data_IF_932149255068
#
_entry.id   IF_932149255068
#
_cell.length_a   1.000
_cell.length_b   1.000
_cell.length_c   1.000
_cell.angle_alpha   90.00
_cell.angle_beta   90.00
_cell.angle_gamma   90.00
#
_symmetry.space_group_name_H-M   'P 1'
#
loop_
_entity.id
_entity.type
_entity.pdbx_description
1 polymer ?
#
# COMPACT_ATOMS: atom_id res chain seq x y z
N UNK A 1 -7.53 -7.64 -16.61
CA UNK A 1 -7.51 -6.46 -15.17
C UNK A 1 -7.81 -5.16 -15.38
N UNK A 2 -6.70 -4.30 -16.26
CA UNK A 2 -7.02 -2.78 -16.59
C UNK A 2 -8.15 -2.50 -16.56
N UNK A 3 -8.62 -3.11 -17.58
CA UNK A 3 -9.80 -2.22 -18.40
C UNK A 3 -11.08 -2.25 -17.45
N UNK A 4 -11.65 -2.65 -16.10
CA UNK A 4 -12.73 -2.57 -15.32
C UNK A 4 -11.91 -1.10 -14.43
N UNK A 5 -10.73 -1.37 -13.70
CA UNK A 5 -9.99 -0.33 -13.14
C UNK A 5 -9.93 1.26 -13.53
N UNK A 6 -10.49 1.69 -12.82
CA UNK A 6 -9.93 3.37 -12.62
C UNK A 6 -9.14 3.75 -12.64
N UNK A 7 -7.82 4.22 -13.84
CA UNK A 7 -7.07 4.53 -14.28
C UNK A 7 -6.73 5.78 -15.33
N UNK A 8 -5.75 6.81 -15.47
CA UNK A 8 -5.38 7.59 -16.97
C UNK A 8 -4.74 7.06 -17.78
N UNK A 9 -4.06 6.04 -17.42
CA UNK A 9 -2.76 5.71 -18.50
C UNK A 9 -2.30 4.56 -18.08
N UNK A 10 -1.37 4.12 -19.44
CA UNK A 10 -0.44 3.17 -19.16
C UNK A 10 0.51 3.52 -19.78
N UNK A 11 1.77 3.35 -19.55
CA UNK A 11 2.95 2.98 -20.20
C UNK A 11 3.57 1.24 -20.23
N UNK A 12 3.99 1.15 -21.58
CA UNK A 12 4.64 -0.31 -21.36
C UNK A 12 5.76 -0.27 -22.68
N UNK A 13 6.77 -0.75 -22.73
CA UNK A 13 7.56 -0.96 -23.75
C UNK A 13 6.94 -1.44 -25.35
N UNK A 14 5.50 -2.27 -24.92
CA UNK A 14 4.79 -2.38 -26.27
C UNK A 14 3.64 -2.62 -26.08
N UNK A 15 2.58 -3.22 -26.73
CA UNK A 15 1.24 -4.05 -26.73
C UNK A 15 1.01 -5.00 -27.69
N UNK A 16 0.24 -6.28 -26.96
CA UNK A 16 -0.25 -6.76 -28.29
C UNK A 16 -1.06 -5.93 -28.72
N UNK A 17 -1.99 -6.37 -30.23
CA UNK A 17 -2.66 -5.84 -30.81
C UNK A 17 -3.78 -5.61 -29.97
N UNK A 18 -4.75 -6.95 -29.51
CA UNK A 18 -6.00 -6.84 -28.65
C UNK A 18 -5.79 -6.35 -27.48
N UNK A 19 -4.50 -5.95 -27.05
CA UNK A 19 -4.85 -5.33 -25.45
C UNK A 19 -4.49 -4.19 -25.86
N UNK A 20 -4.04 -3.29 -27.04
CA UNK A 20 -4.17 -2.33 -27.09
C UNK A 20 -5.36 -1.23 -27.94
N UNK A 21 -6.95 -2.05 -28.46
CA UNK A 21 -7.70 -2.19 -28.76
C UNK A 21 -8.56 -1.76 -27.51
N UNK A 22 -8.66 -3.14 -26.72
CA UNK A 22 -9.29 -2.67 -25.15
C UNK A 22 -8.99 -1.55 -24.92
N UNK A 23 -7.48 -1.19 -24.74
CA UNK A 23 -6.69 0.51 -24.15
C UNK A 23 -7.40 1.47 -24.41
N UNK A 24 -7.32 1.48 -25.64
CA UNK A 24 -7.90 2.17 -26.94
C UNK A 24 -9.42 2.69 -26.70
N UNK A 25 -10.00 1.59 -26.31
CA UNK A 25 -11.73 1.74 -25.95
C UNK A 25 -11.98 2.50 -24.50
N UNK A 26 -10.66 2.25 -23.56
CA UNK A 26 -11.07 3.30 -22.62
C UNK A 26 -11.50 4.51 -22.62
N UNK A 27 -12.24 5.08 -21.35
CA UNK A 27 -12.47 6.22 -20.69
C UNK A 27 -12.70 6.99 -23.08
N UNK A 28 -13.61 6.33 -23.66
CA UNK A 28 -14.17 6.85 -24.62
C UNK A 28 -12.94 7.27 -25.35
N UNK A 29 -12.00 6.45 -25.59
CA UNK A 29 -10.66 7.19 -26.64
C UNK A 29 -9.85 7.81 -26.10
N UNK A 30 -10.40 8.41 -24.66
CA UNK A 30 -9.36 9.18 -24.39
C UNK A 30 -7.87 8.78 -23.17
N UNK A 31 -7.70 7.46 -22.95
CA UNK A 31 -6.76 7.08 -22.24
C UNK A 31 -5.73 7.23 -22.82
N UNK A 32 -4.82 7.26 -21.74
CA UNK A 32 -2.87 7.39 -22.38
C UNK A 32 -3.25 6.39 -22.32
N UNK A 33 -2.20 5.96 -23.43
CA UNK A 33 -1.11 4.72 -23.98
C UNK A 33 -0.06 5.32 -24.69
N UNK A 34 1.05 5.10 -23.54
CA UNK A 34 2.33 5.65 -23.90
C UNK A 34 3.39 3.84 -23.72
N UNK A 35 4.30 4.14 -24.75
CA UNK A 35 5.28 3.35 -25.14
C UNK A 35 6.37 3.94 -24.99
N UNK A 36 7.37 3.25 -23.82
CA UNK A 36 8.45 3.64 -23.64
C UNK A 36 9.75 2.95 -24.55
N UNK A 37 10.57 3.71 -24.73
CA UNK A 37 11.74 2.94 -25.05
C UNK A 37 12.82 1.70 -24.52
N UNK A 38 12.58 0.62 -24.58
CA UNK A 38 13.38 -0.47 -23.03
C UNK A 38 14.80 -0.13 -23.18
N UNK A 39 15.51 0.42 -24.31
CA UNK A 39 16.78 0.28 -24.23
C UNK A 39 17.12 2.03 -23.69
N UNK A 40 16.42 2.70 -23.55
CA UNK A 40 16.53 3.85 -22.68
C UNK A 40 17.10 3.94 -21.39
N UNK A 41 18.68 4.25 -21.06
CA UNK A 41 19.57 4.58 -20.10
C UNK A 41 19.06 5.87 -19.05
N UNK A 42 18.66 6.36 -17.96
CA UNK A 42 19.07 6.96 -17.47
C UNK A 42 19.74 7.66 -17.25
N UNK A 43 20.18 9.08 -17.28
CA UNK A 43 21.00 9.76 -16.89
C UNK A 43 21.73 9.04 -15.01
N UNK A 44 23.06 9.37 -14.62
CA UNK A 44 23.27 9.00 -13.05
C UNK A 44 22.86 9.94 -12.75
N UNK A 45 23.26 11.55 -12.83
CA UNK A 45 22.48 12.40 -12.39
C UNK A 45 21.33 13.00 -12.66
N UNK A 46 20.66 13.41 -11.38
CA UNK A 46 18.94 13.89 -11.91
C UNK A 46 18.73 15.38 -11.52
N UNK A 47 18.57 16.38 -12.05
CA UNK A 47 18.55 17.46 -11.90
C UNK A 47 17.34 18.13 -11.76
N UNK A 48 17.25 19.04 -11.37
CA UNK A 48 15.66 19.76 -11.08
C UNK A 48 15.70 20.96 -10.91
N UNK A 49 14.67 22.04 -11.46
CA UNK A 49 14.71 23.71 -10.96
C UNK A 49 13.54 23.79 -10.77
N UNK A 50 13.96 24.65 -9.47
CA UNK A 50 13.22 24.85 -8.67
C UNK A 50 13.39 26.61 -8.12
N UNK A 51 12.66 27.28 -8.25
CA UNK A 51 12.73 28.88 -8.39
C UNK A 51 14.09 29.07 -8.94
N UNK A 52 14.48 28.90 -9.44
CA UNK A 52 16.03 29.33 -10.29
C UNK A 52 16.84 28.84 -9.60
N UNK A 53 16.82 28.33 -8.94
CA UNK A 53 17.99 27.15 -8.28
C UNK A 53 17.86 25.36 -8.69
N UNK A 54 18.74 25.09 -9.20
CA UNK A 54 19.05 23.98 -9.89
C UNK A 54 19.72 22.87 -8.68
N UNK A 55 19.23 21.86 -8.31
CA UNK A 55 19.13 20.74 -7.40
C UNK A 55 19.95 19.45 -8.61
N UNK A 56 21.06 19.50 -7.96
CA UNK A 56 21.72 18.10 -8.61
C UNK A 56 21.82 17.15 -7.78
N UNK A 57 21.52 15.45 -8.36
CA UNK A 57 21.45 14.58 -7.15
C UNK A 57 22.16 13.16 -7.95
N UNK A 58 23.01 12.14 -7.41
CA UNK A 58 22.71 11.10 -7.76
C UNK A 58 21.16 10.02 -7.43
N UNK A 59 21.40 9.26 -9.22
CA UNK A 59 20.20 9.01 -9.22
C UNK A 59 20.10 7.33 -8.39
N UNK A 60 18.85 7.07 -7.53
CA UNK A 60 19.34 5.44 -6.95
C UNK A 60 18.80 4.65 -7.56
N UNK A 61 20.10 3.94 -7.43
CA UNK A 61 20.24 2.93 -8.58
C UNK A 61 20.57 1.67 -7.58
N UNK A 62 20.35 1.67 -6.47
CA UNK A 62 19.93 0.54 -5.37
C UNK A 62 19.08 -0.30 -6.33
N UNK A 63 19.86 -1.95 -6.12
CA UNK A 63 19.12 -2.96 -6.72
C UNK A 63 18.97 -3.85 -5.22
N UNK A 64 17.73 -4.31 -5.25
CA UNK A 64 16.96 -5.19 -4.04
C UNK A 64 17.41 -6.70 -4.71
N UNK A 65 18.80 -7.35 -4.12
CA UNK A 65 18.85 -8.70 -4.89
C UNK A 65 18.66 -9.19 -3.49
N UNK A 66 19.15 -10.90 -3.67
CA UNK A 66 18.97 -11.89 -2.71
C UNK A 66 19.73 -11.29 -1.25
N UNK A 67 20.93 -10.58 -1.72
CA UNK A 67 21.99 -10.80 -0.29
C UNK A 67 21.57 -9.16 0.43
N UNK A 68 20.18 -8.31 -0.17
CA UNK A 68 19.80 -7.43 0.67
C UNK A 68 19.59 -7.41 1.80
N UNK A 69 18.52 -8.69 2.26
CA UNK A 69 18.52 -9.22 3.76
C UNK A 69 19.00 -10.23 4.13
N UNK A 70 20.74 -10.00 3.96
CA UNK A 70 21.62 -11.12 5.25
C UNK A 70 22.08 -10.37 6.34
N UNK A 71 21.48 -9.39 6.18
CA UNK A 71 22.07 -9.02 7.92
C UNK A 71 20.26 -9.22 8.83
N UNK A 72 20.02 -10.00 9.45
CA UNK A 72 18.62 -10.44 10.02
C UNK A 72 19.28 -9.43 11.97
N UNK A 73 19.16 -9.15 12.15
CA UNK A 73 19.81 -8.46 13.58
C UNK A 73 18.96 -8.73 15.01
N UNK A 74 17.52 -9.06 15.11
CA UNK A 74 16.94 -9.06 15.89
C UNK A 74 17.13 -10.78 16.27
N UNK A 75 17.12 -11.33 17.80
CA UNK A 75 17.02 -12.28 18.31
C UNK A 75 16.74 -13.70 17.50
N UNK A 76 15.30 -13.80 16.75
CA UNK A 76 15.02 -14.54 15.87
C UNK A 76 15.68 -14.02 14.35
N UNK A 77 16.57 -14.90 13.69
CA UNK A 77 17.95 -15.24 12.74
C UNK A 77 16.35 -15.57 11.27
N UNK A 78 15.11 -16.16 11.42
CA UNK A 78 14.42 -16.75 10.75
C UNK A 78 14.13 -15.61 9.84
N UNK A 79 14.38 -15.56 8.29
CA UNK A 79 13.21 -15.12 7.55
C UNK A 79 12.76 -16.13 6.37
N UNK A 80 11.36 -16.36 5.88
CA UNK A 80 10.99 -17.26 5.43
C UNK A 80 11.14 -16.80 3.73
N UNK A 81 10.75 -17.54 2.84
CA UNK A 81 11.06 -17.13 1.80
C UNK A 81 9.76 -15.70 0.78
N UNK A 82 8.81 -15.88 1.79
CA UNK A 82 7.49 -15.53 1.10
C UNK A 82 7.71 -13.70 2.21
N UNK A 83 8.38 -13.95 3.27
CA UNK A 83 8.77 -12.94 3.90
C UNK A 83 9.95 -11.80 3.04
N UNK A 84 11.08 -12.53 2.90
CA UNK A 84 12.03 -11.97 1.89
C UNK A 84 11.41 -11.30 0.40
N UNK A 85 10.33 -12.20 -0.04
CA UNK A 85 10.10 -11.67 -1.51
C UNK A 85 9.39 -10.21 -1.28
N UNK A 86 8.14 -10.03 -0.29
CA UNK A 86 7.32 -9.54 0.53
C UNK A 86 8.15 -8.01 0.74
N UNK A 87 9.27 -8.10 1.11
CA UNK A 87 10.31 -7.33 1.54
C UNK A 87 10.76 -6.71 0.38
N UNK A 88 11.56 -7.70 -0.68
CA UNK A 88 12.53 -7.57 -1.53
C UNK A 88 10.85 -6.09 -2.36
N UNK A 89 9.39 -6.63 -2.55
CA UNK A 89 8.34 -5.84 -3.01
C UNK A 89 8.62 -4.04 -2.42
N UNK A 90 8.08 -4.55 -1.00
CA UNK A 90 8.37 -3.30 -0.09
C UNK A 90 9.53 -2.11 -0.51
N UNK A 91 10.33 -2.73 -0.52
CA UNK A 91 12.00 -2.00 -0.77
C UNK A 91 11.81 -1.17 -2.43
N UNK A 92 11.30 -2.23 -2.98
CA UNK A 92 11.03 -1.44 -4.55
C UNK A 92 10.55 -0.43 -4.46
N UNK A 93 9.21 -0.46 -3.78
CA UNK A 93 8.13 0.20 -3.78
C UNK A 93 8.68 1.35 -3.12
N UNK A 94 9.03 1.46 -2.14
CA UNK A 94 9.59 2.28 -1.57
C UNK A 94 11.00 3.80 -2.28
N UNK A 95 11.33 2.58 -3.02
CA UNK A 95 12.49 3.29 -3.58
C UNK A 95 12.20 4.62 -4.51
N UNK A 96 10.78 4.40 -5.43
CA UNK A 96 9.97 5.20 -5.77
C UNK A 96 8.48 6.12 -5.14
N UNK A 97 8.63 5.64 -4.32
CA UNK A 97 7.92 6.66 -3.09
C UNK A 97 8.37 7.86 -2.20
N UNK A 98 7.83 8.73 -2.32
CA UNK A 98 7.91 10.06 -1.75
C UNK A 98 8.11 9.98 -0.44
N UNK A 99 9.77 10.35 0.21
CA UNK A 99 9.78 9.89 1.71
C UNK A 99 9.07 11.36 2.70
N UNK A 100 9.01 11.10 3.53
CA UNK A 100 9.61 9.73 4.60
C UNK A 100 8.29 8.46 4.22
N UNK A 101 8.55 7.84 3.59
CA UNK A 101 7.44 6.82 3.51
C UNK A 101 7.84 4.97 4.46
N UNK A 102 6.52 4.16 4.58
CA UNK A 102 6.48 3.07 4.92
C UNK A 102 5.39 2.20 4.08
N UNK A 103 6.24 0.83 3.79
CA UNK A 103 5.16 0.03 3.51
C UNK A 103 4.82 -1.24 4.11
N UNK A 104 3.79 -1.82 4.07
CA UNK A 104 2.81 -3.42 4.34
C UNK A 104 2.93 -3.87 3.22
N UNK A 105 2.87 -5.10 3.57
CA UNK A 105 2.56 -6.44 2.18
C UNK A 105 2.37 -7.91 3.18
N UNK A 106 1.84 -7.93 2.06
CA UNK A 106 1.13 -9.59 2.29
C UNK A 106 0.98 -10.47 1.01
N UNK A 107 1.38 -11.36 1.17
CA UNK A 107 1.20 -12.15 -0.17
C UNK A 107 1.93 -11.80 -1.18
N UNK A 108 2.84 -10.95 -1.54
CA UNK A 108 3.18 -10.15 -2.53
C UNK A 108 2.53 -9.20 -3.00
N UNK A 109 1.14 -8.60 -2.04
CA UNK A 109 0.87 -7.80 -2.82
C UNK A 109 1.02 -6.23 -1.64
N UNK A 110 1.31 -4.94 -2.12
CA UNK A 110 1.50 -4.06 -1.20
C UNK A 110 -0.08 -3.71 -0.97
N UNK A 111 -0.27 -3.87 0.69
CA UNK A 111 -1.78 -3.62 1.08
C UNK A 111 -2.02 -2.45 1.93
N UNK A 112 -0.45 -1.57 1.96
CA UNK A 112 -0.65 0.14 2.59
C UNK A 112 0.42 0.66 2.80
N UNK A 113 0.23 1.66 1.99
CA UNK A 113 1.56 3.15 2.42
C UNK A 113 1.04 3.97 2.34
N UNK A 114 2.38 4.61 3.88
CA UNK A 114 1.88 5.62 4.05
C UNK A 114 3.35 6.61 3.63
N UNK A 115 3.12 7.71 2.56
CA UNK A 115 4.07 8.78 2.23
C UNK A 115 4.10 9.85 2.21
N UNK A 116 5.48 10.51 2.09
CA UNK A 116 5.27 11.79 2.12
C UNK A 116 4.84 12.93 3.41
N UNK A 117 4.75 11.91 4.63
CA UNK A 117 4.60 12.38 5.73
C UNK A 117 5.74 13.07 6.87
N UNK A 118 5.46 14.03 7.60
CA UNK A 118 6.13 14.94 8.13
C UNK A 118 7.55 14.08 9.19
N UNK A 119 6.78 12.79 9.74
CA UNK A 119 7.26 11.84 10.72
C UNK A 119 6.68 10.46 10.26
N UNK A 120 8.24 9.52 10.84
CA UNK A 120 8.10 8.06 10.11
C UNK A 120 6.79 7.77 11.16
N UNK A 121 6.25 7.64 11.95
CA UNK A 121 5.59 7.12 13.20
C UNK A 121 3.92 7.63 12.22
N UNK A 122 3.92 8.51 11.95
CA UNK A 122 2.89 8.89 11.00
C UNK A 122 2.50 8.07 9.56
N UNK A 123 4.00 7.88 8.92
CA UNK A 123 3.91 7.16 8.06
C UNK A 123 3.41 5.48 8.01
N UNK A 124 3.97 5.13 9.33
CA UNK A 124 3.25 3.51 9.86
C UNK A 124 2.53 3.70 10.52
N UNK A 125 1.52 4.40 10.68
CA UNK A 125 0.13 4.40 11.41
C UNK A 125 -0.91 4.52 9.91
N UNK A 126 -0.55 5.49 9.35
CA UNK A 126 -1.48 5.77 7.96
C UNK A 126 -1.11 4.46 6.95
N UNK A 127 -0.37 4.04 6.59
CA UNK A 127 0.14 2.81 5.92
C UNK A 127 -0.85 1.52 6.90
N UNK A 128 -0.50 1.56 8.19
CA UNK A 128 -0.99 0.49 8.54
C UNK A 128 -2.72 0.69 9.23
N UNK A 129 -3.33 1.83 8.90
CA UNK A 129 -5.10 1.93 8.86
C UNK A 129 -5.16 1.46 7.37
N UNK A 130 -4.50 1.68 6.56
CA UNK A 130 -4.43 1.43 5.17
C UNK A 130 -4.83 -0.45 4.96
N UNK A 131 -3.19 -0.72 5.61
CA UNK A 131 -3.55 -2.45 5.72
C UNK A 131 -5.06 -3.31 6.57
N UNK A 132 -5.23 -2.37 7.61
CA UNK A 132 -6.39 -3.00 8.36
C UNK A 132 -7.34 -2.13 7.49
N UNK A 133 -7.62 -1.98 6.74
CA UNK A 133 -8.63 -1.86 5.72
C UNK A 133 -8.70 -2.38 4.97
N UNK A 134 -7.73 -2.83 4.59
CA UNK A 134 -7.64 -3.77 3.04
C UNK A 134 -8.22 -5.09 3.77
N UNK A 135 -7.93 -5.47 5.28
CA UNK A 135 -8.27 -6.54 5.88
C UNK A 135 -9.80 -6.82 6.04
N UNK A 136 -10.47 -5.68 6.51
CA UNK A 136 -11.49 -5.23 6.77
C UNK A 136 -12.06 -5.70 6.04
N UNK A 137 -12.05 -5.26 4.15
CA UNK A 137 -12.74 -5.66 3.48
C UNK A 137 -12.60 -6.89 2.70
N UNK A 138 -11.94 -8.12 3.61
CA UNK A 138 -12.21 -9.45 3.25
C UNK A 138 -13.32 -9.72 4.30
N UNK A 139 -14.34 -9.09 4.94
CA UNK A 139 -14.48 -9.63 6.42
C UNK A 139 -16.00 -10.23 5.70
N UNK A 140 -16.51 -11.04 5.84
CA UNK A 140 -17.71 -11.65 5.28
C UNK A 140 -19.17 -10.76 5.15
N UNK A 141 -19.25 -9.80 6.08
CA UNK A 141 -20.32 -8.92 6.09
C UNK A 141 -19.72 -7.79 5.23
N UNK A 142 -18.89 -7.56 5.06
CA UNK A 142 -18.20 -6.61 3.73
C UNK A 142 -18.43 -7.16 2.62
N UNK A 143 -18.41 -8.68 2.36
CA UNK A 143 -18.16 -8.89 0.93
C UNK A 143 -19.74 -9.64 0.71
N UNK A 144 -20.60 -9.77 1.14
CA UNK A 144 -21.60 -10.28 1.55
C UNK A 144 -22.88 -8.72 1.22
N UNK A 145 -22.68 -7.78 1.17
CA UNK A 145 -22.95 -6.07 1.32
C UNK A 145 -23.91 -6.54 0.00
N UNK A 146 -25.08 -6.20 0.02
CA UNK A 146 -26.34 -6.20 -0.63
C UNK A 146 -26.39 -5.27 -1.86
N UNK A 147 -25.69 -4.90 -2.51
CA UNK A 147 -25.70 -3.10 -3.10
C UNK A 147 -26.53 -3.85 -4.42
N UNK A 148 -27.20 -2.76 -4.92
CA UNK A 148 -28.10 -2.29 -5.75
C UNK A 148 -27.61 -2.80 -7.15
N UNK A 149 -27.86 -3.89 -8.23
CA UNK A 149 -27.30 -4.16 -9.19
C UNK A 149 -26.85 -3.45 -9.96
N UNK A 150 -27.33 -1.48 -9.83
CA UNK A 150 -26.98 -0.83 -11.19
C UNK A 150 -25.77 0.12 -10.23
N UNK A 151 -25.59 0.38 -9.29
CA UNK A 151 -24.80 0.92 -8.40
C UNK A 151 -23.18 0.71 -9.38
N UNK A 152 -22.45 1.99 -9.56
CA UNK A 152 -21.01 1.51 -10.49
C UNK A 152 -19.90 1.31 -9.10
N UNK A 153 -18.97 0.58 -9.93
CA UNK A 153 -17.99 0.36 -8.94
C UNK A 153 -17.32 1.52 -8.01
N UNK A 154 -17.34 2.95 -8.46
CA UNK A 154 -16.24 3.88 -7.49
C UNK A 154 -17.53 3.87 -6.35
N UNK A 155 -18.70 3.94 -6.88
CA UNK A 155 -19.85 4.22 -5.39
C UNK A 155 -19.65 2.93 -4.44
N UNK A 156 -19.41 1.82 -5.30
CA UNK A 156 -19.42 0.67 -4.43
C UNK A 156 -18.37 0.73 -3.32
N UNK A 157 -16.90 0.79 -3.73
CA UNK A 157 -15.35 1.19 -2.95
C UNK A 157 -15.86 2.35 -1.92
N UNK A 158 -16.78 3.59 -2.16
CA UNK A 158 -16.83 4.46 -1.37
C UNK A 158 -17.70 3.94 -0.56
N UNK A 159 -18.73 3.06 -1.00
CA UNK A 159 -19.68 2.95 0.51
C UNK A 159 -18.97 1.52 1.10
N UNK A 160 -17.78 0.67 0.63
CA UNK A 160 -17.24 -0.36 1.54
C UNK A 160 -16.44 0.48 2.45
N UNK A 161 -15.57 1.57 2.10
CA UNK A 161 -14.34 2.25 2.82
C UNK A 161 -15.56 2.65 3.88
N UNK A 162 -16.58 3.24 3.56
CA UNK A 162 -17.63 4.26 4.91
C UNK A 162 -18.09 2.71 5.89
N UNK A 163 -18.72 2.02 4.97
CA UNK A 163 -19.07 0.95 5.85
C UNK A 163 -18.06 0.37 6.49
N UNK A 164 -16.98 0.21 6.40
CA UNK A 164 -15.70 -0.33 6.93
C UNK A 164 -15.29 0.41 8.31
N UNK A 165 -15.16 1.95 8.21
CA UNK A 165 -14.46 2.97 8.64
C UNK A 165 -15.69 3.81 9.95
N UNK A 166 -15.13 4.22 10.68
CA UNK A 166 -15.58 4.73 11.80
C UNK A 166 -17.46 5.89 11.70
N UNK A 167 -17.09 5.72 10.21
CA UNK A 167 -18.06 6.76 9.53
C UNK A 167 -19.27 5.64 8.77
N UNK A 168 -19.61 4.37 9.42
CA UNK A 168 -20.83 3.63 8.98
C UNK A 168 -22.28 4.23 9.09
N UNK A 169 -22.21 4.83 9.76
CA UNK A 169 -23.52 5.54 10.50
C UNK A 169 -24.35 6.52 9.45
N UNK A 170 -23.14 7.27 8.63
CA UNK A 170 -23.33 7.89 7.70
C UNK A 170 -24.18 7.49 6.51
N UNK A 171 -23.52 5.94 6.01
CA UNK A 171 -23.70 5.05 4.95
C UNK A 171 -25.15 4.58 5.19
N UNK A 172 -25.31 4.14 6.60
CA UNK A 172 -26.43 3.26 6.91
C UNK A 172 -27.53 4.21 6.99
N UNK A 173 -27.70 5.85 7.46
CA UNK A 173 -28.43 6.80 8.01
C UNK A 173 -30.12 6.04 7.10
N UNK A 174 -30.91 6.65 7.43
CA UNK A 174 -32.14 6.82 6.26
C UNK A 174 -32.10 7.63 5.31
N UNK A 175 -32.48 7.07 4.15
CA UNK A 175 -32.56 7.88 2.62
C UNK A 175 -30.83 7.57 2.10
N UNK A 176 -29.98 7.32 2.90
CA UNK A 176 -28.58 6.83 1.87
C UNK A 176 -28.78 5.55 1.81
N UNK A 177 -28.87 4.82 2.86
CA UNK A 177 -28.48 3.05 2.08
C UNK A 177 -29.16 2.64 1.25
N UNK A 178 -30.38 3.33 1.14
CA UNK A 178 -31.90 2.67 0.02
C UNK A 178 -31.31 3.02 -1.05
N UNK A 179 -30.22 4.08 -1.46
CA UNK A 179 -29.52 4.45 -2.75
C UNK A 179 -28.46 3.57 -3.02
N UNK A 180 -28.07 2.58 -2.33
CA UNK A 180 -26.66 1.52 -1.99
C UNK A 180 -27.46 0.20 -2.10
N UNK A 181 -27.67 -0.25 -1.27
CA UNK A 181 -28.82 -1.12 -1.20
C UNK A 181 -29.86 -1.63 -1.20
N UNK A 182 -30.16 -3.34 -1.62
CA UNK A 182 -31.24 -3.30 -1.73
C UNK A 182 -31.99 -4.04 -0.36
N UNK A 183 -31.23 -3.93 0.75
CA UNK A 183 -31.41 -3.98 2.27
C UNK A 183 -30.84 -3.39 3.25
N UNK A 184 -30.90 -3.14 4.41
CA UNK A 184 -30.24 -2.30 5.18
C UNK A 184 -29.31 -3.34 5.69
N UNK A 185 -28.21 -3.05 5.29
CA UNK A 185 -26.80 -3.97 5.98
C UNK A 185 -26.85 -4.03 7.54
N UNK A 186 -26.28 -5.21 8.32
CA UNK A 186 -25.65 -5.43 9.45
C UNK A 186 -24.81 -4.51 10.06
N UNK A 187 -24.78 -3.96 10.81
CA UNK A 187 -23.56 -3.38 11.15
C UNK A 187 -21.97 -3.93 11.83
N UNK A 188 -20.83 -3.79 11.18
CA UNK A 188 -19.86 -4.53 11.49
C UNK A 188 -19.30 -3.96 12.77
N UNK A 189 -19.41 -3.81 13.95
CA UNK A 189 -19.58 -3.32 15.41
C UNK A 189 -17.97 -3.32 15.49
N UNK A 190 -17.59 -2.45 16.36
CA UNK A 190 -16.10 -2.17 16.77
C UNK A 190 -15.56 -3.64 17.48
N UNK A 191 -16.27 -4.47 18.03
CA UNK A 191 -15.79 -5.95 18.61
C UNK A 191 -15.46 -6.74 17.42
N UNK A 192 -16.33 -6.88 16.03
CA UNK A 192 -16.09 -7.89 15.37
C UNK A 192 -14.74 -7.16 14.32
N UNK A 193 -14.58 -6.02 14.28
CA UNK A 193 -13.60 -5.09 13.30
C UNK A 193 -12.45 -5.90 14.22
N UNK A 194 -12.37 -5.41 15.67
CA UNK A 194 -11.16 -6.01 16.55
C UNK A 194 -11.24 -7.56 16.06
N UNK A 195 -11.89 -8.24 16.38
CA UNK A 195 -12.20 -10.01 16.61
C UNK A 195 -10.90 -10.48 15.03
N UNK A 196 -11.78 -9.58 13.55
CA UNK A 196 -11.02 -9.73 12.57
C UNK A 196 -9.61 -9.46 12.24
N UNK A 197 -9.33 -8.27 12.89
CA UNK A 197 -7.82 -7.66 12.56
C UNK A 197 -7.13 -8.53 13.38
N UNK A 198 -7.26 -8.97 14.51
CA UNK A 198 -6.12 -10.07 15.10
C UNK A 198 -5.96 -11.06 13.92
N UNK A 199 -6.56 -11.97 13.31
CA UNK A 199 -6.35 -12.85 12.30
C UNK A 199 -5.49 -12.43 11.48
N UNK A 200 -5.39 -10.98 11.26
CA UNK A 200 -4.05 -10.48 9.75
C UNK A 200 -2.97 -10.95 10.86
N UNK A 201 -1.99 -11.69 10.10
CA UNK A 201 -0.42 -12.43 10.32
C UNK A 201 0.32 -12.28 9.15
N UNK A 202 1.56 -12.73 9.52
CA UNK A 202 2.83 -12.79 8.76
C UNK A 202 2.91 -11.50 7.54
N UNK A 203 2.41 -10.54 8.31
CA UNK A 203 2.64 -8.83 7.34
C UNK A 203 4.20 -8.61 6.94
N UNK A 204 4.75 -8.14 6.01
CA UNK A 204 6.08 -7.77 5.53
C UNK A 204 5.85 -6.62 6.04
N UNK A 205 6.94 -5.52 6.70
CA UNK A 205 7.06 -3.54 6.62
C UNK A 205 8.13 -3.67 6.16
N UNK A 206 8.56 -2.85 5.26
CA UNK A 206 9.61 -2.15 4.70
C UNK A 206 9.60 -0.25 5.05
N UNK A 207 10.49 -0.16 5.59
CA UNK A 207 10.85 1.59 5.51
C UNK A 207 11.86 1.75 4.97
N UNK A 208 11.54 3.30 4.05
CA UNK A 208 12.65 3.83 3.50
C UNK A 208 14.15 4.66 4.24
N UNK A 209 13.76 4.42 5.61
CA UNK A 209 15.06 5.14 6.99
C UNK A 209 14.58 4.70 7.90
N UNK A 210 15.50 4.57 8.49
CA UNK A 210 15.59 3.65 10.34
C UNK A 210 14.39 4.73 11.11
N UNK A 211 13.81 3.72 11.79
CA UNK A 211 13.09 4.40 13.22
C UNK A 211 13.78 4.63 13.81
N UNK A 212 13.08 6.24 14.70
CA UNK A 212 13.74 6.73 15.46
C UNK A 212 13.59 6.12 17.05
N UNK A 213 12.28 5.39 16.81
CA UNK A 213 11.32 4.78 18.22
C UNK A 213 10.93 3.95 18.03
N UNK A 214 10.81 2.68 19.11
CA UNK A 214 9.80 1.63 19.19
C UNK A 214 8.84 1.98 18.84
N UNK A 215 7.80 3.18 19.13
CA UNK A 215 6.43 3.10 18.69
C UNK A 215 5.98 2.43 17.42
N UNK A 216 6.98 2.96 16.76
CA UNK A 216 7.00 1.86 14.83
C UNK A 216 6.55 0.92 15.09
N UNK A 217 7.51 -0.02 15.86
CA UNK A 217 7.32 -1.71 15.56
C UNK A 217 5.86 -1.79 16.33
N UNK A 218 5.71 -1.04 17.60
CA UNK A 218 4.46 -1.29 18.36
C UNK A 218 3.30 -1.46 17.73
N UNK A 219 3.13 -0.04 16.67
CA UNK A 219 1.87 0.37 15.60
C UNK A 219 2.00 -0.85 14.74
N UNK A 220 3.23 -1.36 14.37
CA UNK A 220 3.36 -2.05 13.00
C UNK A 220 2.69 -3.90 13.59
N UNK A 221 2.96 -4.01 14.96
CA UNK A 221 2.85 -5.19 15.67
C UNK A 221 1.25 -5.00 15.28
N UNK A 222 0.17 -4.29 15.90
CA UNK A 222 -0.95 -4.06 15.58
C UNK A 222 -1.92 -4.84 14.31
N UNK A 223 -1.12 -3.98 13.08
CA UNK A 223 -1.51 -4.60 11.95
C UNK A 223 -0.89 -6.03 11.75
N UNK A 224 -0.42 -6.78 11.96
CA UNK A 224 -0.23 -8.47 11.78
C UNK A 224 1.65 -8.34 11.45
N UNK A 225 2.19 -7.15 11.81
CA UNK A 225 3.77 -7.30 10.88
C UNK A 225 4.46 -7.96 12.01
N UNK A 226 5.22 -9.31 11.53
CA UNK A 226 6.45 -10.12 11.51
C UNK A 226 7.77 -9.89 11.26
N UNK A 227 8.28 -9.55 9.79
CA UNK A 227 8.94 -8.95 9.06
C UNK A 227 9.29 -7.30 8.89
N UNK A 228 10.56 -6.98 9.15
CA UNK A 228 10.52 -6.14 8.90
C UNK A 228 11.74 -5.01 8.14
N UNK A 229 12.44 -4.62 7.44
CA UNK A 229 13.00 -4.19 6.62
C UNK A 229 13.45 -2.38 7.13
N UNK A 230 14.42 -2.04 6.92
CA UNK A 230 14.98 -0.72 6.85
C UNK A 230 16.30 -0.98 7.46
N UNK A 231 16.88 0.87 6.77
CA UNK A 231 18.49 0.34 6.55
C UNK A 231 19.12 1.00 7.77
N UNK A 232 18.88 0.83 8.97
CA UNK A 232 19.64 1.44 10.35
C UNK A 232 20.05 2.54 10.16
N UNK A 233 21.58 2.93 11.44
CA UNK A 233 21.84 3.74 11.84
C UNK A 233 21.30 4.91 12.54
N UNK A 234 20.47 4.80 13.11
CA UNK A 234 19.85 5.68 14.51
C UNK A 234 20.63 5.12 15.68
N UNK A 235 20.48 6.37 16.38
CA UNK A 235 21.55 6.09 17.76
C UNK A 235 20.59 5.25 18.37
N UNK A 236 19.29 5.11 18.28
CA UNK A 236 18.42 4.06 19.02
C UNK A 236 18.22 2.78 18.66
N UNK A 237 18.91 2.48 17.70
CA UNK A 237 18.64 1.02 16.93
C UNK A 237 18.69 -0.12 18.04
N UNK A 238 19.31 -0.12 19.07
CA UNK A 238 19.54 -1.11 20.11
C UNK A 238 18.16 -1.36 20.71
N UNK A 239 17.16 -0.26 20.96
CA UNK A 239 16.05 -0.14 21.26
C UNK A 239 15.22 -0.89 20.28
N UNK A 240 15.24 -0.11 19.03
CA UNK A 240 14.16 -0.61 18.15
C UNK A 240 14.37 -2.11 18.24
N UNK A 241 15.64 -2.71 18.10
CA UNK A 241 15.99 -4.21 18.11
C UNK A 241 15.27 -4.94 19.03
N UNK A 242 15.57 -4.34 19.84
CA UNK A 242 14.90 -5.20 21.82
C UNK A 242 13.18 -5.01 21.45
N UNK A 243 12.58 -4.16 20.52
CA UNK A 243 11.18 -4.15 20.29
C UNK A 243 10.68 -4.91 19.71
N UNK A 244 11.35 -5.34 18.76
CA UNK A 244 11.62 -6.76 17.99
C UNK A 244 11.01 -8.05 18.00
#
# INVERSE_FOLDING_TARGET
>A
LIKPEVSDGVIAPGYEPEALEILKSKRKGNYNIVEIDPAYEPRKLEQKDVFGITFEQERNELVIGDDFFSNVVTENKELPEFAKRDLAIAMIALKYTQSNSVCYLKDGQCIGIGAGQQSRIHCTRLAGDKANNWWLRQHEKTLSLPFIPTLKNPDRDNAIDRYISDEWDDVLADGIWQTLFTEKPEVLTPEEKRAWLKKLTDVSLGSDAFFPFPDNIDRAARSGVRYIAEPGGSIRDGLVIEAC
#
